data_IF_447276744287
#
_entry.id   IF_447276744287
#
_cell.length_a   1.000
_cell.length_b   1.000
_cell.length_c   1.000
_cell.angle_alpha   90.00
_cell.angle_beta   90.00
_cell.angle_gamma   90.00
#
_symmetry.space_group_name_H-M   'P 1'
#
loop_
_entity.id
_entity.type
_entity.pdbx_description
1 polymer ?
#
# COMPACT_ATOMS: atom_id res chain seq x y z
N UNK A 1 -50.80 -25.35 -3.80
CA UNK A 1 -51.34 -26.71 -4.24
C UNK A 1 -49.88 -27.43 -3.63
N UNK A 2 -49.96 -28.44 -2.97
CA UNK A 2 -48.74 -28.96 -2.77
C UNK A 2 -47.25 -28.62 -2.48
N UNK A 3 -46.20 -28.81 -1.51
CA UNK A 3 -44.96 -28.78 -1.69
C UNK A 3 -44.20 -29.90 -1.53
N UNK A 4 -43.24 -30.21 -2.33
CA UNK A 4 -42.61 -31.64 -2.06
C UNK A 4 -40.76 -31.29 -1.39
N UNK A 5 -40.82 -31.95 -0.53
CA UNK A 5 -38.91 -32.00 0.45
C UNK A 5 -38.49 -32.82 -1.08
N UNK A 6 -37.27 -32.50 -0.12
CA UNK A 6 -35.74 -32.68 -1.13
C UNK A 6 -35.02 -34.36 -0.89
N UNK A 7 -34.40 -35.25 -1.75
CA UNK A 7 -33.56 -36.11 -1.27
C UNK A 7 -32.53 -36.28 -2.31
N UNK A 8 -31.40 -36.19 -2.04
CA UNK A 8 -30.41 -37.44 -2.13
C UNK A 8 -29.79 -37.92 -3.15
N UNK A 9 -28.32 -38.08 -3.20
CA UNK A 9 -27.33 -39.13 -3.99
C UNK A 9 -27.01 -38.27 -4.87
N UNK A 10 -25.24 -38.27 -5.19
CA UNK A 10 -24.45 -39.19 -4.90
C UNK A 10 -23.05 -38.16 -4.84
N UNK A 11 -22.20 -38.63 -4.22
CA UNK A 11 -20.81 -38.31 -4.93
C UNK A 11 -20.23 -39.33 -6.04
N UNK A 12 -19.53 -38.55 -7.04
CA UNK A 12 -18.84 -39.27 -7.48
C UNK A 12 -17.27 -38.46 -7.32
N UNK A 13 -16.78 -39.45 -6.94
CA UNK A 13 -14.65 -39.16 -6.67
C UNK A 13 -14.23 -40.10 -7.54
N UNK A 14 -13.63 -39.86 -8.58
CA UNK A 14 -12.46 -41.11 -9.09
C UNK A 14 -11.91 -40.22 -10.19
N UNK A 15 -10.72 -40.32 -11.06
CA UNK A 15 -9.41 -40.63 -10.10
C UNK A 15 -8.08 -40.03 -11.15
N UNK A 16 -7.44 -39.99 -10.48
CA UNK A 16 -6.34 -39.76 -11.01
C UNK A 16 -5.86 -40.54 -12.43
N UNK A 17 -5.30 -39.46 -13.33
CA UNK A 17 -4.49 -40.70 -14.57
C UNK A 17 -3.39 -39.70 -14.89
N UNK A 18 -2.18 -40.58 -14.05
CA UNK A 18 -1.01 -40.09 -14.31
C UNK A 18 -0.60 -41.51 -15.45
N UNK A 19 0.31 -40.80 -16.73
CA UNK A 19 1.09 -41.49 -17.96
C UNK A 19 2.00 -41.11 -17.98
N UNK A 20 3.42 -42.37 -17.59
CA UNK A 20 4.51 -41.90 -17.99
C UNK A 20 4.99 -41.82 -19.31
N UNK A 21 5.78 -41.65 -19.56
CA UNK A 21 6.90 -41.66 -20.54
C UNK A 21 8.44 -41.07 -20.57
N UNK A 22 9.37 -41.91 -20.23
CA UNK A 22 10.68 -41.81 -20.22
C UNK A 22 11.68 -41.31 -20.42
N UNK A 23 12.73 -41.07 -20.36
CA UNK A 23 13.88 -39.90 -21.24
C UNK A 23 14.90 -40.60 -22.09
N UNK A 24 15.58 -39.74 -23.31
CA UNK A 24 16.44 -40.24 -23.62
C UNK A 24 17.55 -39.54 -23.64
N UNK A 25 18.68 -39.96 -22.96
CA UNK A 25 20.11 -39.71 -22.99
C UNK A 25 20.60 -40.02 -24.28
N UNK A 26 21.10 -39.06 -24.91
CA UNK A 26 22.87 -39.87 -25.63
C UNK A 26 23.76 -38.76 -25.14
N UNK A 27 24.88 -39.54 -24.95
CA UNK A 27 26.26 -39.54 -24.72
C UNK A 27 26.84 -39.00 -26.29
N UNK A 28 28.09 -38.33 -25.91
CA UNK A 28 29.05 -38.10 -27.11
C UNK A 28 30.28 -37.74 -26.14
N UNK A 29 30.78 -38.60 -25.70
CA UNK A 29 32.49 -38.65 -25.50
C UNK A 29 33.02 -38.54 -26.69
N UNK A 30 34.31 -37.30 -26.25
CA UNK A 30 35.57 -37.37 -27.05
C UNK A 30 36.48 -36.56 -26.46
N UNK A 31 37.85 -37.15 -26.39
CA UNK A 31 39.28 -36.63 -26.14
C UNK A 31 39.37 -36.16 -24.64
N UNK A 32 40.00 -36.45 -23.91
CA UNK A 32 41.72 -35.50 -23.01
C UNK A 32 42.55 -35.65 -23.66
N UNK A 33 43.06 -34.15 -23.27
CA UNK A 33 43.93 -33.64 -23.55
C UNK A 33 44.40 -33.65 -21.93
N UNK A 34 45.64 -33.49 -21.52
CA UNK A 34 45.94 -33.48 -19.79
C UNK A 34 46.99 -32.24 -20.02
N UNK A 35 46.21 -31.15 -19.77
CA UNK A 35 46.86 -30.43 -19.51
C UNK A 35 47.10 -29.87 -18.22
N UNK A 36 48.25 -30.15 -17.91
CA UNK A 36 48.58 -29.60 -16.19
C UNK A 36 48.43 -28.48 -16.07
N UNK A 37 47.34 -27.60 -15.70
CA UNK A 37 46.94 -26.47 -15.23
C UNK A 37 47.31 -26.15 -14.01
N UNK A 38 48.15 -25.70 -13.33
CA UNK A 38 48.53 -24.99 -12.20
C UNK A 38 47.15 -24.15 -12.26
N UNK A 39 46.50 -24.59 -11.19
CA UNK A 39 45.48 -23.78 -10.68
C UNK A 39 45.94 -22.95 -9.51
N UNK A 40 47.05 -21.77 -10.12
CA UNK A 40 46.97 -21.29 -9.06
C UNK A 40 45.66 -20.63 -8.02
N UNK A 41 45.21 -21.02 -6.85
CA UNK A 41 44.19 -20.91 -5.80
C UNK A 41 44.57 -19.45 -5.29
N UNK A 42 44.48 -18.38 -5.89
CA UNK A 42 44.35 -17.33 -4.68
C UNK A 42 43.04 -17.15 -4.49
N UNK A 43 43.74 -17.45 -2.88
CA UNK A 43 42.45 -17.10 -2.02
C UNK A 43 42.15 -15.72 -1.30
N UNK A 44 40.96 -15.59 -2.28
CA UNK A 44 40.31 -14.38 -2.24
C UNK A 44 39.92 -14.38 -1.14
N UNK A 45 40.09 -13.58 0.00
CA UNK A 45 39.07 -13.78 0.84
C UNK A 45 38.18 -12.59 0.57
N UNK A 46 36.99 -12.45 -0.15
CA UNK A 46 36.16 -11.93 -0.31
C UNK A 46 34.76 -12.41 0.65
N UNK A 47 34.96 -11.47 1.66
CA UNK A 47 34.13 -11.18 2.65
C UNK A 47 32.61 -10.81 1.90
N UNK A 48 31.65 -12.33 1.99
CA UNK A 48 30.77 -12.25 1.55
C UNK A 48 29.82 -10.76 1.96
N UNK A 49 29.65 -9.60 1.30
CA UNK A 49 28.70 -8.83 1.49
C UNK A 49 27.07 -9.64 1.39
N UNK A 50 26.71 -9.06 2.84
CA UNK A 50 25.40 -9.90 3.25
C UNK A 50 24.41 -9.31 2.49
N UNK A 51 23.85 -9.65 1.36
CA UNK A 51 22.65 -9.28 -0.17
C UNK A 51 21.74 -8.94 1.37
N UNK A 52 21.72 -7.51 1.87
CA UNK A 52 20.32 -7.10 2.53
C UNK A 52 19.43 -7.18 1.94
N UNK A 53 18.01 -7.80 1.85
CA UNK A 53 17.20 -7.88 0.96
C UNK A 53 16.56 -6.83 1.39
N UNK A 54 16.08 -6.39 -0.49
CA UNK A 54 15.11 -5.37 -0.65
C UNK A 54 13.91 -5.14 -0.71
N UNK A 55 13.99 -4.53 0.53
CA UNK A 55 12.11 -4.69 1.23
C UNK A 55 11.46 -3.82 0.20
N UNK A 56 12.09 -2.86 0.24
CA UNK A 56 10.72 -1.52 -0.91
C UNK A 56 10.80 -2.59 -2.53
N UNK A 57 11.58 -3.37 -3.10
CA UNK A 57 11.31 -4.02 -4.05
C UNK A 57 10.24 -5.09 -4.10
N UNK A 58 10.74 -5.60 -2.76
CA UNK A 58 9.46 -7.10 -2.51
C UNK A 58 8.18 -6.83 -1.81
N UNK A 59 8.16 -5.34 -1.20
CA UNK A 59 6.67 -4.78 -0.90
C UNK A 59 6.06 -4.78 -2.80
N UNK A 60 6.85 -3.50 -3.58
CA UNK A 60 6.44 -3.32 -4.92
C UNK A 60 6.22 -4.40 -5.56
N UNK A 61 6.68 -5.83 -5.69
CA UNK A 61 6.52 -6.86 -6.32
C UNK A 61 5.30 -7.45 -5.69
N UNK A 62 5.21 -7.78 -4.25
CA UNK A 62 3.40 -8.15 -3.63
C UNK A 62 2.69 -7.29 -4.27
N UNK A 63 2.35 -5.77 -3.94
CA UNK A 63 1.69 -5.35 -4.86
C UNK A 63 0.97 -5.33 -6.35
N UNK A 64 2.32 -5.07 -6.73
CA UNK A 64 1.92 -5.54 -8.46
C UNK A 64 0.81 -7.01 -8.53
N UNK A 65 1.42 -8.27 -7.63
CA UNK A 65 1.07 -9.16 -7.64
C UNK A 65 -0.55 -8.94 -7.13
N UNK A 66 -0.46 -8.46 -6.03
CA UNK A 66 -2.33 -8.05 -5.23
C UNK A 66 -2.76 -7.33 -6.23
N UNK A 67 -2.45 -6.73 -7.12
CA UNK A 67 -3.15 -5.62 -8.56
C UNK A 67 -3.87 -6.43 -9.46
N UNK A 68 -2.62 -7.24 -9.81
CA UNK A 68 -2.75 -8.43 -11.19
C UNK A 68 -4.27 -9.11 -10.60
N UNK A 69 -4.36 -9.68 -9.22
CA UNK A 69 -5.17 -10.27 -8.52
C UNK A 69 -6.47 -10.40 -8.82
N UNK A 70 -6.48 -8.41 -8.06
CA UNK A 70 -7.36 -7.98 -8.38
C UNK A 70 -8.47 -7.85 -9.71
N UNK A 71 -7.68 -7.39 -10.73
CA UNK A 71 -7.57 -7.27 -12.24
C UNK A 71 -8.14 -8.17 -12.81
N UNK A 72 -7.99 -9.29 -12.57
CA UNK A 72 -8.30 -10.49 -12.89
C UNK A 72 -9.85 -10.95 -11.95
N UNK A 73 -9.75 -10.95 -10.93
CA UNK A 73 -11.15 -11.07 -10.00
C UNK A 73 -12.23 -10.27 -10.94
N UNK A 74 -11.96 -8.64 -11.29
CA UNK A 74 -12.89 -7.75 -11.21
C UNK A 74 -13.47 -7.97 -13.07
N UNK A 75 -12.32 -8.46 -13.84
CA UNK A 75 -12.50 -9.75 -15.51
C UNK A 75 -13.46 -10.24 -14.97
N UNK A 76 -13.64 -11.19 -14.27
CA UNK A 76 -14.42 -13.06 -14.37
C UNK A 76 -15.82 -11.82 -13.79
N UNK A 77 -15.97 -10.78 -13.09
CA UNK A 77 -17.06 -10.64 -12.09
C UNK A 77 -17.60 -9.58 -13.60
N UNK A 78 -16.81 -9.06 -14.58
CA UNK A 78 -18.08 -8.41 -15.87
C UNK A 78 -18.20 -9.42 -16.78
N UNK A 79 -17.03 -10.62 -16.84
CA UNK A 79 -17.91 -11.63 -17.76
C UNK A 79 -19.42 -12.34 -17.41
N UNK A 80 -19.15 -12.31 -15.87
CA UNK A 80 -20.42 -12.95 -15.30
C UNK A 80 -21.97 -12.15 -15.54
N UNK A 81 -21.33 -10.18 -15.50
CA UNK A 81 -22.85 -9.77 -16.07
C UNK A 81 -22.83 -9.97 -17.15
N UNK A 82 -21.63 -9.67 -17.94
CA UNK A 82 -22.32 -10.13 -19.92
C UNK A 82 -22.76 -11.20 -19.94
N UNK A 83 -22.75 -12.40 -19.70
CA UNK A 83 -23.63 -13.32 -19.42
C UNK A 83 -24.85 -13.33 -19.15
N UNK A 84 -25.70 -12.27 -18.51
CA UNK A 84 -26.52 -12.10 -18.25
C UNK A 84 -27.24 -11.39 -19.24
N UNK A 85 -26.77 -11.13 -20.46
CA UNK A 85 -27.39 -10.10 -21.77
C UNK A 85 -28.10 -11.65 -22.80
N UNK A 86 -29.43 -10.83 -22.75
CA UNK A 86 -30.24 -11.92 -23.85
C UNK A 86 -29.66 -11.35 -24.69
N UNK A 87 -28.88 -10.46 -25.70
CA UNK A 87 -29.00 -10.10 -26.87
C UNK A 87 -27.65 -10.83 -27.21
N UNK A 88 -27.19 -11.95 -28.23
CA UNK A 88 -26.08 -11.99 -28.57
C UNK A 88 -24.91 -11.04 -28.45
N UNK A 89 -25.50 -10.06 -29.29
CA UNK A 89 -25.26 -9.21 -30.08
C UNK A 89 -24.20 -8.34 -28.78
N UNK A 90 -24.83 -7.80 -27.87
CA UNK A 90 -24.88 -6.86 -26.79
C UNK A 90 -23.96 -8.16 -25.83
N UNK A 91 -23.79 -9.13 -25.74
CA UNK A 91 -23.03 -9.96 -25.26
C UNK A 91 -21.77 -9.69 -25.28
N UNK A 92 -21.32 -9.85 -27.07
CA UNK A 92 -19.97 -10.04 -27.69
C UNK A 92 -19.46 -8.78 -27.07
N UNK A 93 -20.24 -7.43 -27.33
CA UNK A 93 -19.96 -6.40 -27.19
C UNK A 93 -19.33 -6.45 -25.65
N UNK A 94 -19.77 -6.60 -24.65
CA UNK A 94 -19.90 -6.50 -23.33
C UNK A 94 -18.44 -7.24 -22.66
N UNK A 95 -18.01 -8.50 -23.50
CA UNK A 95 -17.34 -9.54 -23.51
C UNK A 95 -16.17 -9.00 -23.85
N UNK A 96 -16.43 -7.91 -25.18
CA UNK A 96 -15.03 -7.35 -25.76
C UNK A 96 -14.63 -6.10 -24.81
N UNK A 97 -15.83 -4.97 -24.47
CA UNK A 97 -15.30 -4.26 -23.21
C UNK A 97 -14.61 -4.82 -22.04
N UNK A 98 -15.13 -5.77 -21.51
CA UNK A 98 -14.23 -6.53 -20.34
C UNK A 98 -13.00 -6.85 -20.50
N UNK A 99 -12.57 -7.40 -21.60
CA UNK A 99 -11.40 -7.75 -22.37
C UNK A 99 -10.69 -6.64 -22.55
N UNK A 100 -11.05 -5.60 -23.29
CA UNK A 100 -10.31 -4.05 -23.13
C UNK A 100 -9.50 -3.56 -21.85
N UNK A 101 -11.22 -3.54 -21.05
CA UNK A 101 -10.99 -2.90 -19.51
C UNK A 101 -9.88 -3.85 -18.56
N UNK A 102 -10.13 -5.26 -18.90
CA UNK A 102 -8.72 -5.60 -18.32
C UNK A 102 -7.55 -5.77 -18.69
N UNK A 103 -7.10 -5.21 -19.88
CA UNK A 103 -5.85 -5.21 -20.71
C UNK A 103 -5.65 -3.46 -19.93
N UNK A 104 -6.50 -2.31 -19.90
CA UNK A 104 -6.10 -1.04 -19.81
C UNK A 104 -5.81 -1.18 -17.83
N UNK A 105 -6.38 -1.93 -16.64
CA UNK A 105 -5.79 -1.96 -15.80
C UNK A 105 -5.30 -2.74 -15.62
N UNK A 106 -4.37 -3.76 -16.24
CA UNK A 106 -3.07 -4.49 -15.90
C UNK A 106 -2.05 -3.91 -16.18
N UNK A 107 -2.33 -2.38 -17.37
CA UNK A 107 -1.06 -1.68 -17.99
C UNK A 107 -1.04 -0.77 -16.52
N UNK A 108 -2.39 -0.21 -16.24
CA UNK A 108 -2.10 0.31 -14.81
C UNK A 108 -1.23 -0.22 -13.62
N UNK A 109 -1.74 -1.43 -13.38
CA UNK A 109 -0.76 -2.23 -12.28
C UNK A 109 0.65 -2.03 -12.73
N UNK A 110 1.19 -2.32 -14.19
CA UNK A 110 2.84 -2.36 -14.24
C UNK A 110 3.38 -0.52 -14.52
N UNK A 111 2.71 0.08 -14.57
CA UNK A 111 2.52 1.75 -14.20
C UNK A 111 3.13 1.87 -13.03
N UNK A 112 2.36 1.63 -12.33
CA UNK A 112 2.20 1.68 -10.48
C UNK A 112 3.36 0.97 -10.44
N UNK A 113 3.67 -0.17 -10.75
CA UNK A 113 5.17 -1.11 -10.10
C UNK A 113 6.00 -0.09 -10.81
N UNK A 114 6.26 0.36 -11.92
CA UNK A 114 7.19 0.88 -12.64
C UNK A 114 7.88 2.25 -11.49
N UNK A 115 6.74 3.30 -11.14
CA UNK A 115 6.61 4.12 -9.74
C UNK A 115 6.84 3.85 -8.44
N UNK A 116 6.57 2.93 -8.20
CA UNK A 116 7.13 2.11 -6.90
C UNK A 116 8.86 2.04 -7.42
N UNK A 117 9.60 1.35 -8.39
CA UNK A 117 10.26 0.74 -8.45
C UNK A 117 11.29 2.14 -8.91
N UNK A 118 10.53 3.01 -9.33
CA UNK A 118 11.44 4.20 -9.36
C UNK A 118 11.95 4.80 -8.35
N UNK A 119 10.70 5.18 -7.03
CA UNK A 119 10.96 5.69 -6.05
C UNK A 119 12.17 4.60 -5.02
N UNK A 120 12.16 3.30 -5.14
CA UNK A 120 12.78 2.69 -4.78
C UNK A 120 14.55 2.43 -5.03
N UNK A 121 14.54 3.08 -6.17
CA UNK A 121 15.80 3.68 -6.77
C UNK A 121 16.53 4.56 -5.80
N UNK A 122 15.14 5.66 -5.58
CA UNK A 122 15.76 6.76 -4.83
C UNK A 122 15.88 6.87 -3.58
N UNK A 123 15.13 6.08 -2.86
CA UNK A 123 15.23 5.58 -1.33
C UNK A 123 15.94 4.65 -0.60
N UNK A 124 16.18 3.91 -1.55
CA UNK A 124 17.23 2.64 -1.06
C UNK A 124 15.76 1.82 -0.51
N UNK A 125 16.59 0.73 -0.78
CA UNK A 125 15.86 -1.09 -0.28
C UNK A 125 15.36 -1.47 1.11
N UNK A 126 16.10 -0.45 1.86
CA UNK A 126 15.57 -0.73 3.56
C UNK A 126 14.27 -0.53 4.26
N UNK A 127 14.24 -1.71 4.77
CA UNK A 127 12.80 -1.49 5.31
C UNK A 127 12.71 -0.11 6.03
N UNK A 128 11.31 0.60 5.99
CA UNK A 128 11.00 1.91 6.70
C UNK A 128 10.84 1.68 8.34
N UNK A 129 11.69 1.87 9.20
CA UNK A 129 11.49 1.66 10.48
C UNK A 129 12.32 2.82 11.25
N UNK A 130 11.67 4.18 11.14
CA UNK A 130 12.33 5.22 11.69
C UNK A 130 12.64 4.83 13.21
N UNK A 131 14.10 5.40 13.95
CA UNK A 131 14.37 4.91 15.01
C UNK A 131 14.32 6.61 15.66
N UNK A 132 13.36 6.77 16.74
CA UNK A 132 12.84 7.83 17.49
C UNK A 132 13.96 8.08 18.50
N UNK A 133 14.73 8.99 18.79
CA UNK A 133 15.61 9.52 19.63
C UNK A 133 14.99 10.49 20.24
N UNK A 134 14.16 10.20 21.73
CA UNK A 134 13.34 11.75 22.24
C UNK A 134 14.69 12.85 23.03
N UNK A 135 15.70 12.48 22.71
CA UNK A 135 17.24 13.57 22.84
C UNK A 135 17.03 14.46 21.50
N UNK A 136 16.44 14.13 20.55
CA UNK A 136 16.91 15.06 19.15
C UNK A 136 15.85 15.48 18.89
N UNK A 137 15.39 15.59 20.03
CA UNK A 137 13.55 16.85 19.83
C UNK A 137 13.84 18.03 20.82
N UNK A 138 13.34 18.94 20.62
CA UNK A 138 13.26 20.71 21.36
C UNK A 138 11.77 20.69 21.98
N UNK A 139 12.20 21.80 22.56
CA UNK A 139 10.76 21.71 23.67
C UNK A 139 9.72 22.44 23.05
N UNK A 140 10.08 24.01 21.90
CA UNK A 140 9.20 24.38 21.08
C UNK A 140 9.25 24.10 19.70
N UNK A 141 8.57 24.19 19.21
CA UNK A 141 8.10 24.25 17.44
C UNK A 141 8.33 26.17 16.80
N UNK A 142 9.30 26.07 16.73
CA UNK A 142 9.45 27.63 16.42
C UNK A 142 10.23 27.47 14.71
N UNK A 143 9.93 26.65 14.21
CA UNK A 143 9.95 26.63 12.52
C UNK A 143 9.65 27.62 11.50
N UNK A 144 10.21 28.47 11.26
CA UNK A 144 10.16 29.73 10.46
C UNK A 144 8.73 29.60 9.93
N UNK A 145 8.23 28.59 9.23
CA UNK A 145 7.25 28.22 8.57
C UNK A 145 6.27 27.60 9.13
N UNK A 146 6.08 26.67 9.90
CA UNK A 146 5.40 26.24 10.52
C UNK A 146 5.54 26.51 12.09
N UNK A 147 5.16 27.58 13.00
CA UNK A 147 5.85 27.63 14.32
C UNK A 147 4.19 27.49 15.25
N UNK A 148 4.35 26.48 16.07
CA UNK A 148 3.38 26.30 16.71
C UNK A 148 3.51 26.66 17.99
N UNK A 149 3.03 27.66 18.15
CA UNK A 149 3.29 28.80 19.99
C UNK A 149 2.34 28.59 20.68
N UNK A 150 1.86 28.15 21.78
CA UNK A 150 1.12 28.29 22.32
C UNK A 150 -0.25 29.39 22.77
N UNK A 151 -1.31 28.98 22.76
CA UNK A 151 -2.36 30.62 22.38
C UNK A 151 -2.46 30.99 20.49
N UNK A 152 -1.62 30.28 19.77
CA UNK A 152 -2.33 30.73 18.24
C UNK A 152 -3.02 29.74 17.97
N UNK A 153 -4.13 30.82 17.18
CA UNK A 153 -5.56 30.02 16.25
C UNK A 153 -5.41 30.63 15.13
N UNK A 154 -4.83 29.22 14.00
CA UNK A 154 -5.04 29.81 12.48
C UNK A 154 -6.29 29.25 12.28
N UNK A 155 -7.16 30.30 11.11
CA UNK A 155 -8.21 29.94 10.97
C UNK A 155 -7.78 30.12 9.22
N UNK A 156 -8.79 28.97 8.94
CA UNK A 156 -8.84 28.24 7.21
C UNK A 156 -10.06 28.56 6.88
N UNK A 157 -10.25 29.16 6.05
CA UNK A 157 -12.12 29.41 5.40
C UNK A 157 -11.76 29.08 3.81
N UNK A 158 -13.25 28.39 3.29
CA UNK A 158 -13.29 28.57 1.87
C UNK A 158 -14.49 27.62 0.86
N UNK A 159 -14.93 27.65 0.26
CA UNK A 159 -16.01 27.51 -0.60
C UNK A 159 -15.01 26.13 -1.44
N UNK A 160 -16.23 24.91 -0.76
CA UNK A 160 -15.68 23.97 -1.34
C UNK A 160 -16.70 23.32 -2.67
N UNK A 161 -16.88 22.09 -3.18
CA UNK A 161 -17.80 21.49 -3.29
C UNK A 161 -19.01 21.14 -2.72
N UNK A 162 -18.93 21.05 -1.35
CA UNK A 162 -20.33 20.51 -0.34
C UNK A 162 -20.95 21.80 0.39
N UNK A 163 -19.74 22.65 0.55
CA UNK A 163 -20.21 23.71 1.33
C UNK A 163 -19.26 24.90 1.71
N UNK A 164 -19.67 25.33 2.79
CA UNK A 164 -18.53 26.66 3.10
C UNK A 164 -17.95 25.80 4.38
N UNK A 165 -16.66 25.80 4.39
CA UNK A 165 -15.69 25.30 4.97
C UNK A 165 -14.93 26.27 5.94
N UNK A 166 -14.83 25.82 7.56
CA UNK A 166 -14.33 26.82 8.36
C UNK A 166 -13.50 25.72 8.85
N UNK A 167 -12.22 26.15 9.46
CA UNK A 167 -11.71 25.37 10.02
C UNK A 167 -10.39 25.98 11.10
N UNK A 168 -10.63 25.97 12.27
CA UNK A 168 -10.06 26.46 13.54
C UNK A 168 -8.78 25.43 13.87
N UNK A 169 -7.53 25.61 13.62
CA UNK A 169 -6.19 25.18 14.10
C UNK A 169 -5.72 26.08 15.28
N UNK A 170 -5.93 25.39 16.30
CA UNK A 170 -5.89 26.08 17.67
C UNK A 170 -4.59 24.94 18.10
N UNK A 171 -3.19 25.68 18.46
CA UNK A 171 -2.29 25.42 19.61
C UNK A 171 -2.60 25.50 20.97
N UNK A 172 -2.48 24.36 21.45
CA UNK A 172 -2.79 24.54 23.28
C UNK A 172 -1.65 24.84 24.12
N UNK A 173 -2.29 24.85 24.73
CA UNK A 173 -1.18 24.53 26.13
C UNK A 173 -0.65 23.46 26.43
N UNK A 174 -1.31 21.99 25.84
CA UNK A 174 -1.37 21.01 26.81
C UNK A 174 -0.52 20.26 25.72
N UNK A 175 0.33 19.34 25.95
CA UNK A 175 1.01 18.26 25.51
C UNK A 175 1.08 17.02 25.84
N UNK A 176 1.51 15.91 24.93
CA UNK A 176 1.47 14.75 24.94
C UNK A 176 2.77 14.14 24.72
N UNK A 177 2.89 13.34 25.89
CA UNK A 177 4.04 12.47 25.72
C UNK A 177 3.87 11.35 24.62
N UNK A 178 4.47 11.06 23.30
CA UNK A 178 4.13 9.82 22.27
C UNK A 178 5.80 9.27 22.03
N UNK A 179 6.10 7.72 21.94
CA UNK A 179 7.18 7.50 22.14
C UNK A 179 8.12 7.77 22.79
N UNK A 180 8.26 8.49 23.70
CA UNK A 180 8.91 9.60 24.93
C UNK A 180 9.35 10.62 24.33
N UNK A 181 9.04 11.35 23.54
CA UNK A 181 8.92 12.46 22.87
C UNK A 181 7.76 13.74 23.45
N UNK A 182 7.89 14.57 24.07
CA UNK A 182 7.21 15.80 24.28
C UNK A 182 6.86 16.39 23.26
N UNK A 183 5.26 16.09 22.89
CA UNK A 183 4.28 16.57 21.68
C UNK A 183 3.74 18.24 22.45
N UNK A 184 3.26 19.20 21.80
CA UNK A 184 2.63 19.81 21.21
C UNK A 184 1.18 19.44 21.16
N UNK A 185 0.34 19.93 21.89
CA UNK A 185 -1.11 19.53 20.86
C UNK A 185 -1.85 20.86 20.39
N UNK A 186 -2.31 20.38 19.19
CA UNK A 186 -2.98 21.42 18.67
C UNK A 186 -4.34 21.20 18.35
N UNK A 187 -5.53 21.71 19.13
CA UNK A 187 -6.80 21.42 18.66
C UNK A 187 -7.51 21.67 16.87
N UNK A 188 -7.79 20.81 16.52
CA UNK A 188 -8.10 21.10 15.10
C UNK A 188 -9.55 20.91 15.21
N UNK A 189 -10.40 21.85 14.51
CA UNK A 189 -11.82 21.61 14.50
C UNK A 189 -12.66 22.57 12.81
N UNK A 190 -12.94 21.22 12.56
CA UNK A 190 -13.41 21.56 11.50
C UNK A 190 -15.01 21.69 11.20
N UNK A 191 -15.28 22.87 10.55
CA UNK A 191 -17.12 22.96 10.23
C UNK A 191 -17.69 23.40 8.81
N UNK A 192 -18.62 22.22 8.02
CA UNK A 192 -19.15 22.22 6.78
C UNK A 192 -20.55 23.44 7.22
N UNK A 193 -20.34 24.05 6.45
CA UNK A 193 -21.85 24.87 6.32
C UNK A 193 -22.33 25.82 8.28
N UNK A 194 -21.00 25.70 9.25
CA UNK A 194 -21.56 25.81 10.46
C UNK A 194 -22.06 24.73 11.07
N UNK A 195 -21.95 23.60 10.53
CA UNK A 195 -22.21 22.43 11.02
C UNK A 195 -20.55 21.68 11.62
N UNK A 196 -20.68 20.87 12.82
CA UNK A 196 -19.29 20.23 12.97
C UNK A 196 -19.03 19.19 12.47
N UNK A 197 -17.95 18.80 11.43
CA UNK A 197 -17.29 17.36 10.86
C UNK A 197 -16.35 16.80 11.43
N UNK A 198 -15.45 17.56 11.99
CA UNK A 198 -14.27 17.59 12.61
C UNK A 198 -13.76 17.82 13.89
N UNK A 199 -13.70 16.98 14.98
CA UNK A 199 -12.60 17.69 16.52
C UNK A 199 -11.96 16.65 16.74
N UNK A 200 -10.66 17.11 16.29
CA UNK A 200 -9.19 16.38 16.22
C UNK A 200 -8.36 16.93 17.11
N UNK A 201 -7.36 16.19 17.99
CA UNK A 201 -6.44 16.51 18.55
C UNK A 201 -4.98 16.16 17.94
N UNK A 202 -4.65 17.05 17.48
CA UNK A 202 -3.23 16.76 16.96
C UNK A 202 -1.90 16.89 17.84
N UNK A 203 -0.42 16.00 17.34
CA UNK A 203 0.42 15.65 17.73
C UNK A 203 1.79 16.17 17.47
N UNK A 204 2.11 17.26 17.49
CA UNK A 204 3.73 17.78 16.85
C UNK A 204 5.04 17.66 17.78
N UNK A 205 5.92 17.70 17.07
CA UNK A 205 7.56 17.98 17.74
C UNK A 205 8.13 17.90 16.88
N UNK A 206 9.01 19.27 17.56
CA UNK A 206 9.87 19.79 16.26
C UNK A 206 11.73 18.88 16.67
N UNK A 207 12.31 18.31 15.49
CA UNK A 207 13.41 17.77 16.06
C UNK A 207 14.99 19.28 15.39
N UNK A 208 15.91 18.64 16.13
CA UNK A 208 17.17 19.85 16.15
C UNK A 208 17.41 20.07 14.79
N UNK A 209 16.93 19.86 13.70
CA UNK A 209 17.60 19.61 12.23
C UNK A 209 16.20 20.98 11.84
N UNK A 210 14.99 21.34 12.59
CA UNK A 210 13.84 22.49 12.52
C UNK A 210 12.95 21.35 11.56
N UNK A 211 12.96 19.90 11.37
CA UNK A 211 11.50 19.37 10.72
C UNK A 211 10.62 19.57 11.87
N UNK A 212 9.83 19.47 11.58
CA UNK A 212 8.70 19.12 11.85
C UNK A 212 7.55 17.88 11.70
N UNK A 213 7.16 17.46 13.01
CA UNK A 213 7.02 15.81 12.76
C UNK A 213 5.71 15.94 13.27
N UNK A 214 4.83 15.17 12.90
CA UNK A 214 3.21 14.80 13.29
C UNK A 214 3.38 13.02 13.66
N UNK A 215 2.94 13.13 14.97
CA UNK A 215 3.27 12.21 15.55
C UNK A 215 1.87 11.39 16.06
N UNK A 216 0.75 11.66 15.79
CA UNK A 216 -0.28 11.38 15.38
C UNK A 216 -1.12 12.44 15.81
N UNK A 217 -2.80 11.69 16.04
CA UNK A 217 -4.07 12.68 16.42
C UNK A 217 -4.67 11.28 17.18
N UNK A 218 -5.64 12.07 17.84
CA UNK A 218 -7.26 11.54 18.22
C UNK A 218 -8.08 12.22 17.78
N UNK A 219 -8.82 11.85 16.83
CA UNK A 219 -9.95 12.09 15.66
C UNK A 219 -11.49 11.87 16.28
N UNK A 220 -12.48 12.65 16.05
CA UNK A 220 -13.76 12.03 15.59
C UNK A 220 -14.33 13.16 14.35
N UNK A 221 -14.42 11.94 13.73
CA UNK A 221 -15.14 12.84 12.49
C UNK A 221 -16.66 12.37 13.05
N UNK A 222 -17.71 13.32 11.94
CA UNK A 222 -18.96 13.64 12.44
C UNK A 222 -19.93 13.66 11.02
N UNK A 223 -21.17 12.91 11.36
CA UNK A 223 -22.25 12.72 10.41
C UNK A 223 -23.48 13.45 11.04
N UNK A 224 -23.87 14.13 11.53
CA UNK A 224 -25.57 14.67 11.69
C UNK A 224 -25.45 14.87 13.40
N UNK A 225 -24.27 15.41 14.02
CA UNK A 225 -23.08 15.34 15.07
C UNK A 225 -23.10 14.02 15.63
N UNK A 226 -22.70 12.89 15.30
CA UNK A 226 -22.53 11.63 16.13
C UNK A 226 -21.24 11.42 14.96
N UNK A 227 -20.33 10.58 16.11
CA UNK A 227 -19.00 10.25 15.50
C UNK A 227 -19.36 8.86 14.54
N UNK A 228 -18.64 8.99 13.95
CA UNK A 228 -18.43 8.23 12.60
C UNK A 228 -17.34 7.34 12.45
N UNK A 229 -16.29 7.74 12.87
CA UNK A 229 -14.77 7.24 13.08
C UNK A 229 -14.14 7.78 14.37
#
# INVERSE_FOLDING_TARGET
>A
MKMKTPSQLKRFNTEDHACHRKPARLLASATLAAGVTILLFTLVNGEAAVEVPDFCRQTAQAVLTSCRDGVKSDYSLALGKCDNLADPAARAECQNQASADLNDARQTCEEQNDARLAACQRLGGAPYDPVIDPSNFVARIDNPYFPLRPGTTLIYEGHTGEGFEHDEFAVTHHTRVILGVTCVEVHDTVTLDGELTEDTLDWFAQDRDGNVWYFGENTHELEDGLITT
#
